data_IF_452816420001
#
_entry.id   IF_452816420001
#
_cell.length_a   1.000
_cell.length_b   1.000
_cell.length_c   1.000
_cell.angle_alpha   90.00
_cell.angle_beta   90.00
_cell.angle_gamma   90.00
#
_symmetry.space_group_name_H-M   'P 1'
#
loop_
_entity.id
_entity.type
_entity.pdbx_description
1 polymer ?
#
# COMPACT_ATOMS: atom_id res chain seq x y z
N UNK A 1 -31.17 11.72 -14.54
CA UNK A 1 -29.94 11.73 -13.61
C UNK A 1 -29.11 10.06 -13.73
N UNK A 2 -29.10 9.40 -15.17
CA UNK A 2 -28.10 7.90 -14.78
C UNK A 2 -27.56 8.12 -15.47
N UNK A 3 -26.38 8.73 -16.31
CA UNK A 3 -25.42 8.84 -17.44
C UNK A 3 -24.00 8.60 -16.66
N UNK A 4 -23.97 8.82 -15.43
CA UNK A 4 -22.67 9.04 -14.73
C UNK A 4 -21.79 7.16 -14.38
N UNK A 5 -21.93 6.36 -14.51
CA UNK A 5 -21.54 4.77 -13.74
C UNK A 5 -21.39 4.53 -15.27
N UNK A 6 -20.18 5.06 -15.72
CA UNK A 6 -19.00 4.45 -16.95
C UNK A 6 -18.21 3.62 -15.93
N UNK A 7 -18.14 2.40 -16.74
CA UNK A 7 -17.23 1.38 -16.21
C UNK A 7 -15.69 1.95 -16.11
N UNK A 8 -15.74 2.78 -16.87
CA UNK A 8 -14.03 3.94 -16.38
C UNK A 8 -13.82 4.64 -15.38
N UNK A 9 -14.98 4.94 -14.83
CA UNK A 9 -15.12 5.56 -13.21
C UNK A 9 -14.73 4.35 -12.44
N UNK A 10 -15.00 3.48 -12.24
CA UNK A 10 -14.71 2.34 -11.58
C UNK A 10 -13.35 1.94 -11.10
N UNK A 11 -12.70 1.92 -12.51
CA UNK A 11 -11.28 1.59 -12.57
C UNK A 11 -10.44 2.82 -11.35
N UNK A 12 -10.86 4.20 -11.88
CA UNK A 12 -10.00 4.97 -11.45
C UNK A 12 -10.68 4.82 -9.68
N UNK A 13 -11.21 5.21 -9.34
CA UNK A 13 -11.95 4.94 -7.86
C UNK A 13 -11.25 3.81 -7.32
N UNK A 14 -11.08 2.43 -8.10
CA UNK A 14 -10.47 1.59 -7.49
C UNK A 14 -9.27 1.24 -6.70
N UNK A 15 -8.54 2.22 -7.85
CA UNK A 15 -6.90 2.47 -7.68
C UNK A 15 -6.56 3.90 -6.78
N UNK A 16 -7.22 4.66 -6.35
CA UNK A 16 -7.75 5.48 -5.39
C UNK A 16 -8.22 4.97 -3.88
N UNK A 17 -9.18 4.00 -4.40
CA UNK A 17 -9.48 3.58 -2.56
C UNK A 17 -8.30 2.56 -2.67
N UNK A 18 -8.27 1.91 -3.21
CA UNK A 18 -6.88 0.51 -2.89
C UNK A 18 -5.75 1.82 -2.12
N UNK A 19 -5.16 2.64 -2.33
CA UNK A 19 -4.13 4.31 -1.78
C UNK A 19 -4.84 4.14 -0.44
N UNK A 20 -5.88 4.62 -0.63
CA UNK A 20 -6.10 5.16 0.86
C UNK A 20 -6.28 3.91 2.02
N UNK A 21 -6.72 2.78 0.99
CA UNK A 21 -6.97 1.83 2.46
C UNK A 21 -5.19 1.60 2.84
N UNK A 22 -4.13 1.73 2.38
CA UNK A 22 -3.12 1.22 2.27
C UNK A 22 -2.41 2.88 3.16
N UNK A 23 -3.04 4.10 2.85
CA UNK A 23 -2.25 5.14 3.86
C UNK A 23 -3.48 4.96 5.55
N UNK A 24 -4.14 4.28 5.27
CA UNK A 24 -5.11 4.80 6.43
C UNK A 24 -4.63 3.43 7.21
N UNK A 25 -4.04 2.26 6.77
CA UNK A 25 -3.25 0.91 8.07
C UNK A 25 -1.90 1.73 8.10
N UNK A 26 -1.57 2.27 7.34
CA UNK A 26 -0.34 3.08 7.67
C UNK A 26 -0.24 4.05 8.47
N UNK A 27 -1.46 4.30 8.53
CA UNK A 27 -1.45 5.79 9.55
C UNK A 27 -1.66 5.02 11.10
N UNK A 28 -2.24 3.91 10.90
CA UNK A 28 -2.89 3.08 12.16
C UNK A 28 -1.87 2.75 12.93
N UNK A 29 -0.98 2.19 12.11
CA UNK A 29 0.26 1.49 12.51
C UNK A 29 1.49 2.33 13.02
N UNK A 30 1.47 3.63 12.23
CA UNK A 30 2.78 4.46 13.11
C UNK A 30 1.87 4.83 14.52
N UNK A 31 0.86 5.41 14.06
CA UNK A 31 0.14 5.48 15.16
C UNK A 31 -0.21 4.25 16.62
N UNK A 32 -0.06 3.41 16.35
CA UNK A 32 -0.40 2.13 17.48
C UNK A 32 1.78 2.15 17.87
N UNK A 33 2.87 2.97 17.28
CA UNK A 33 4.08 2.96 17.50
C UNK A 33 4.41 4.14 18.12
N UNK A 34 3.33 5.07 18.39
CA UNK A 34 3.55 6.47 18.90
C UNK A 34 3.72 7.45 17.73
N UNK A 35 3.59 6.95 16.74
CA UNK A 35 3.93 8.43 15.93
C UNK A 35 2.91 8.81 15.13
N UNK A 36 2.27 10.47 15.05
CA UNK A 36 1.13 11.03 14.51
C UNK A 36 1.79 11.74 13.46
N UNK A 37 1.19 11.27 12.53
CA UNK A 37 1.30 11.96 11.04
C UNK A 37 0.65 13.36 10.96
N UNK A 38 0.92 14.44 10.52
CA UNK A 38 0.35 15.72 11.00
C UNK A 38 -0.29 15.98 9.48
N UNK A 39 -1.44 16.75 9.28
CA UNK A 39 -1.90 17.07 8.34
C UNK A 39 -1.62 17.46 7.08
N UNK A 40 -0.58 18.40 6.51
CA UNK A 40 0.65 19.08 5.95
C UNK A 40 1.33 18.07 4.97
N UNK A 41 1.01 17.83 3.91
CA UNK A 41 1.98 16.59 3.05
C UNK A 41 1.83 15.01 3.55
N UNK A 42 0.58 15.20 4.47
CA UNK A 42 0.68 13.88 4.69
C UNK A 42 1.15 12.32 4.16
N UNK A 43 0.57 12.63 2.54
CA UNK A 43 0.76 11.02 2.36
C UNK A 43 2.72 11.02 2.39
N UNK A 44 3.62 12.21 1.74
CA UNK A 44 4.59 11.92 1.67
C UNK A 44 5.20 11.60 3.13
N UNK A 45 4.46 12.77 4.39
CA UNK A 45 5.48 12.42 5.32
C UNK A 45 5.17 10.93 6.18
N UNK A 46 3.77 10.41 5.88
CA UNK A 46 3.67 8.61 6.12
C UNK A 46 4.41 8.08 5.40
N UNK A 47 4.68 8.16 4.22
CA UNK A 47 5.92 7.06 2.90
C UNK A 47 7.43 7.46 4.19
N UNK A 48 7.67 8.40 4.30
CA UNK A 48 8.75 8.66 5.01
C UNK A 48 8.73 7.87 6.30
N UNK A 49 7.62 8.48 7.19
CA UNK A 49 8.17 7.48 8.19
C UNK A 49 7.85 6.25 8.34
N UNK A 50 6.99 5.85 7.66
CA UNK A 50 7.23 4.09 7.33
C UNK A 50 8.35 3.43 6.93
N UNK A 51 9.39 4.55 6.34
CA UNK A 51 10.80 3.95 6.46
C UNK A 51 11.29 4.22 7.06
N UNK A 52 11.73 5.09 7.80
CA UNK A 52 12.09 5.42 8.98
C UNK A 52 11.78 3.92 10.28
N UNK A 53 10.56 4.35 10.53
CA UNK A 53 10.08 4.15 12.32
C UNK A 53 9.76 2.48 11.77
N UNK A 54 8.81 2.07 10.89
CA UNK A 54 8.23 0.62 10.29
C UNK A 54 8.97 -0.49 9.62
N UNK A 55 9.67 -0.03 8.70
CA UNK A 55 10.52 -0.90 7.40
C UNK A 55 11.72 -1.59 8.38
N UNK A 56 12.16 -1.53 9.56
CA UNK A 56 12.85 -2.62 10.04
C UNK A 56 12.05 -3.33 10.67
N UNK A 57 10.89 -3.04 10.87
CA UNK A 57 10.06 -3.63 12.69
C UNK A 57 9.00 -4.83 11.73
N UNK A 58 8.85 -4.29 10.54
CA UNK A 58 8.53 -5.16 9.56
C UNK A 58 9.59 -6.27 8.73
N UNK A 59 10.95 -5.83 8.33
CA UNK A 59 11.72 -6.46 8.24
C UNK A 59 12.03 -8.18 9.22
N UNK A 60 12.27 -7.26 10.62
CA UNK A 60 12.25 -8.43 11.17
C UNK A 60 10.56 -9.21 11.73
N UNK A 61 9.78 -8.90 11.48
CA UNK A 61 8.45 -9.32 11.46
C UNK A 61 7.79 -10.65 10.41
N UNK A 62 8.75 -10.30 9.26
CA UNK A 62 9.26 -10.83 8.14
C UNK A 62 9.89 -12.16 8.51
N UNK A 63 11.39 -12.01 8.72
CA UNK A 63 12.33 -12.73 9.20
C UNK A 63 11.74 -13.81 10.32
N UNK A 64 11.31 -13.48 11.51
CA UNK A 64 10.93 -13.97 12.54
C UNK A 64 9.84 -15.31 12.08
N UNK A 65 8.79 -14.69 10.91
CA UNK A 65 8.00 -15.93 9.95
C UNK A 65 9.17 -16.73 9.33
N UNK A 66 9.63 -16.12 8.95
CA UNK A 66 10.86 -16.96 8.12
C UNK A 66 11.20 -17.93 9.19
N UNK A 67 11.90 -17.53 10.17
CA UNK A 67 12.44 -18.99 10.94
C UNK A 67 11.61 -20.14 11.36
N UNK A 68 10.39 -19.72 11.57
CA UNK A 68 9.13 -20.87 11.79
C UNK A 68 9.06 -21.35 10.78
N UNK A 69 8.95 -20.74 9.29
CA UNK A 69 8.53 -21.17 7.96
C UNK A 69 9.81 -21.90 7.28
N UNK A 70 10.81 -21.60 8.01
CA UNK A 70 11.68 -22.46 7.34
C UNK A 70 11.89 -24.24 7.51
N UNK A 71 10.65 -24.65 8.12
CA UNK A 71 10.17 -25.86 7.43
C UNK A 71 9.64 -25.86 6.54
N UNK A 72 8.88 -24.94 5.53
CA UNK A 72 8.53 -25.18 4.61
C UNK A 72 8.49 -24.16 3.33
N UNK A 73 9.44 -24.11 2.93
CA UNK A 73 9.19 -23.48 1.18
C UNK A 73 9.89 -21.77 0.76
N UNK A 74 10.67 -21.36 0.56
CA UNK A 74 10.97 -20.21 -0.37
C UNK A 74 10.45 -19.51 -1.12
N UNK A 75 9.29 -18.64 -0.80
CA UNK A 75 9.50 -17.61 -1.85
C UNK A 75 8.30 -16.63 -1.13
N UNK A 76 9.38 -15.17 -0.71
CA UNK A 76 8.37 -14.18 0.03
C UNK A 76 9.43 -12.60 -0.22
N UNK A 77 9.05 -11.50 -0.64
CA UNK A 77 8.86 -10.07 -0.68
C UNK A 77 9.77 -9.41 0.80
N UNK A 78 10.86 -8.95 0.25
CA UNK A 78 11.59 -8.03 1.31
C UNK A 78 10.80 -7.65 1.80
N UNK A 79 10.84 -6.48 2.86
CA UNK A 79 10.21 -5.62 3.33
C UNK A 79 9.94 -4.02 1.96
N UNK A 80 11.46 -3.96 1.92
CA UNK A 80 11.87 -2.87 0.80
C UNK A 80 10.76 -2.96 -0.35
N UNK A 81 10.48 -4.05 -0.65
CA UNK A 81 9.76 -4.18 -2.38
C UNK A 81 8.02 -4.03 -1.30
N UNK A 82 7.67 -4.22 -0.15
CA UNK A 82 6.43 -3.51 0.22
C UNK A 82 6.18 -2.00 0.17
N UNK A 83 8.07 -1.63 0.76
CA UNK A 83 7.79 0.26 1.03
C UNK A 83 7.51 0.63 -0.24
N UNK A 84 8.52 -0.04 -1.00
CA UNK A 84 8.62 0.70 -2.62
C UNK A 84 6.83 0.60 -3.47
N UNK A 85 6.50 -0.71 -2.95
CA UNK A 85 5.28 -0.89 -3.76
C UNK A 85 4.11 0.54 -3.34
N UNK A 86 3.81 0.91 -2.04
CA UNK A 86 3.30 1.95 -1.24
C UNK A 86 3.85 3.52 -1.98
N UNK A 87 5.02 3.47 -2.42
CA UNK A 87 5.95 4.39 -2.76
C UNK A 87 5.02 4.73 -4.23
N UNK A 88 5.07 3.66 -5.22
CA UNK A 88 4.76 3.14 -6.48
C UNK A 88 3.63 3.67 -6.22
N UNK A 89 2.64 3.36 -5.65
CA UNK A 89 1.51 3.50 -5.68
C UNK A 89 1.01 5.18 -5.94
N UNK A 90 1.08 5.68 -4.22
CA UNK A 90 1.40 7.43 -3.95
C UNK A 90 1.72 7.88 -5.65
N UNK A 91 2.89 7.74 -6.17
CA UNK A 91 3.14 8.01 -7.81
C UNK A 91 2.14 7.69 -8.47
N UNK A 92 1.53 6.77 -8.56
CA UNK A 92 0.68 6.26 -9.22
C UNK A 92 -0.47 7.07 -9.87
N UNK A 93 -1.01 7.28 -8.44
CA UNK A 93 -2.35 8.15 -8.06
C UNK A 93 -2.45 9.59 -8.67
N UNK A 94 -1.13 10.27 -8.13
CA UNK A 94 -1.01 11.27 -8.81
C UNK A 94 -1.00 11.08 -10.56
N UNK A 95 -0.51 10.24 -11.40
CA UNK A 95 0.05 10.04 -12.77
C UNK A 95 -1.44 9.57 -13.64
N UNK A 96 -2.13 8.89 -12.88
CA UNK A 96 -3.07 7.95 -13.51
C UNK A 96 -4.16 8.90 -14.32
N UNK A 97 -4.63 10.01 -13.43
CA UNK A 97 -5.77 10.95 -13.54
C UNK A 97 -5.14 11.77 -15.02
N UNK A 98 -4.36 11.89 -15.63
CA UNK A 98 -3.76 13.07 -16.59
C UNK A 98 -3.12 11.88 -17.61
N UNK A 99 -2.84 10.80 -18.18
CA UNK A 99 -1.91 10.58 -18.78
C UNK A 99 -2.50 9.26 -19.44
N UNK A 100 -3.22 8.46 -19.18
CA UNK A 100 -3.46 6.93 -20.24
C UNK A 100 -4.65 6.67 -20.51
N UNK A 101 -4.82 5.68 -21.30
CA UNK A 101 -5.61 5.18 -22.07
C UNK A 101 -6.41 3.93 -21.31
N UNK A 102 -7.93 3.27 -21.77
CA UNK A 102 -8.67 2.90 -20.91
C UNK A 102 -7.97 1.31 -20.58
N UNK A 103 -7.51 0.62 -21.38
CA UNK A 103 -7.05 -0.79 -21.24
C UNK A 103 -6.33 -0.88 -20.20
N UNK A 104 -5.01 0.14 -20.58
CA UNK A 104 -4.64 0.46 -18.81
C UNK A 104 -4.55 0.50 -18.23
N UNK A 105 -5.78 1.33 -17.57
CA UNK A 105 -6.34 1.49 -16.07
C UNK A 105 -6.94 0.68 -15.51
N UNK A 106 -7.08 -0.54 -16.42
CA UNK A 106 -8.02 -1.71 -15.86
C UNK A 106 -6.87 -3.13 -15.16
N UNK A 107 -5.97 -2.92 -15.90
CA UNK A 107 -4.35 -3.41 -15.93
C UNK A 107 -4.26 -2.87 -13.83
N UNK A 108 -3.89 -1.76 -14.41
CA UNK A 108 -3.23 -0.82 -13.21
C UNK A 108 -4.19 -0.95 -12.09
N UNK A 109 -5.44 -0.80 -11.89
CA UNK A 109 -6.39 -1.12 -10.95
C UNK A 109 -6.37 -2.60 -10.64
N UNK A 110 -6.76 -3.45 -11.23
CA UNK A 110 -6.27 -4.94 -10.53
C UNK A 110 -4.68 -5.12 -9.70
N UNK A 111 -3.71 -4.51 -10.48
CA UNK A 111 -2.35 -4.46 -9.72
C UNK A 111 -2.56 -3.72 -8.44
N UNK A 112 -3.05 -2.44 -8.63
CA UNK A 112 -3.58 -1.76 -7.20
C UNK A 112 -4.03 -2.20 -5.98
N UNK A 113 -5.24 -2.61 -6.65
CA UNK A 113 -5.95 -3.53 -5.59
C UNK A 113 -5.35 -5.05 -4.87
N UNK A 114 -4.30 -5.60 -5.55
CA UNK A 114 -3.67 -6.90 -5.03
C UNK A 114 -2.58 -6.20 -3.94
N UNK A 115 -1.92 -5.07 -4.62
CA UNK A 115 -0.85 -4.11 -3.84
C UNK A 115 -1.15 -3.81 -2.45
N UNK A 116 -2.52 -3.31 -2.53
CA UNK A 116 -3.44 -2.96 -1.18
C UNK A 116 -3.80 -4.07 -0.63
N UNK A 117 -4.51 -5.34 -1.22
CA UNK A 117 -4.39 -6.43 -0.04
C UNK A 117 -3.48 -7.25 0.28
N UNK A 118 -1.99 -7.24 -0.23
CA UNK A 118 -0.88 -7.58 0.52
C UNK A 118 -0.51 -6.63 1.07
N UNK A 119 -0.73 -5.50 1.34
CA UNK A 119 -0.02 -4.82 2.09
C UNK A 119 -0.15 -4.76 3.44
N UNK A 120 -1.71 -4.56 3.42
CA UNK A 120 -2.64 -5.10 4.42
C UNK A 120 -2.26 -6.12 5.31
N UNK A 121 -2.30 -6.86 4.79
CA UNK A 121 -1.87 -8.21 4.89
C UNK A 121 -0.90 -8.37 6.11
N UNK A 122 0.59 -8.13 5.60
CA UNK A 122 1.79 -7.87 6.04
C UNK A 122 1.55 -6.43 6.98
N UNK A 123 0.99 -5.65 7.03
CA UNK A 123 1.31 -4.31 7.97
C UNK A 123 0.23 -4.82 9.53
N UNK A 124 -1.05 -5.91 9.15
CA UNK A 124 -1.52 -6.29 10.18
C UNK A 124 -1.18 -6.87 10.68
N UNK A 125 0.28 -7.82 10.97
CA UNK A 125 0.97 -8.36 11.51
C UNK A 125 1.96 -7.62 12.72
N UNK A 126 1.83 -6.20 12.32
CA UNK A 126 2.30 -5.33 13.45
C UNK A 126 1.74 -4.77 14.46
N UNK A 127 0.43 -5.23 14.47
CA UNK A 127 -0.92 -4.71 14.92
C UNK A 127 -1.58 -5.90 16.04
N UNK A 128 -1.13 -6.84 15.77
CA UNK A 128 -1.46 -7.81 16.35
C UNK A 128 -0.45 -8.79 16.92
#
# INVERSE_FOLDING_TARGET
MAHLANANNSFLWTIVCAYYSMFYIANAILYSYGYKVGSKIAHKVTADALIVHIRNKLNKSILDQYEEVQKQALNFMNANDLVLQFDLEREKRNRVQYSTTELIKNAKAKTSLERAKRFYTEMRKLII
#
